data_IF_341154347646
#
_entry.id   IF_341154347646
#
_cell.length_a   1.000
_cell.length_b   1.000
_cell.length_c   1.000
_cell.angle_alpha   90.00
_cell.angle_beta   90.00
_cell.angle_gamma   90.00
#
_symmetry.space_group_name_H-M   'P 1'
#
loop_
_entity.id
_entity.type
_entity.pdbx_description
1 polymer ?
#
# COMPACT_ATOMS: atom_id res chain seq x y z
N UNK A 1 -36.49 16.61 -8.40
CA UNK A 1 -35.16 16.83 -9.01
C UNK A 1 -34.33 15.78 -8.96
N UNK A 2 -33.77 15.49 -9.96
CA UNK A 2 -32.30 14.99 -9.60
C UNK A 2 -31.27 15.58 -9.16
N UNK A 3 -30.95 14.86 -7.76
CA UNK A 3 -29.47 15.66 -7.46
C UNK A 3 -28.54 14.68 -7.97
N UNK A 4 -27.48 14.97 -8.58
CA UNK A 4 -26.18 14.15 -9.24
C UNK A 4 -25.75 14.31 -7.66
N UNK A 5 -25.35 12.99 -7.33
CA UNK A 5 -24.01 12.88 -6.52
C UNK A 5 -23.04 12.74 -7.43
N UNK A 6 -22.17 13.70 -6.64
CA UNK A 6 -20.87 14.25 -7.10
C UNK A 6 -19.81 12.97 -6.03
N UNK A 7 -18.99 12.11 -6.39
CA UNK A 7 -18.06 11.54 -5.76
C UNK A 7 -16.95 12.47 -5.62
N UNK A 8 -16.42 12.31 -4.17
CA UNK A 8 -15.04 13.09 -4.33
C UNK A 8 -14.18 12.36 -4.05
N UNK A 9 -12.43 12.23 -4.73
CA UNK A 9 -11.59 11.80 -4.39
C UNK A 9 -11.03 12.72 -3.65
N UNK A 10 -10.55 12.26 -2.25
CA UNK A 10 -9.96 12.84 -1.35
C UNK A 10 -8.18 12.60 -1.45
N UNK A 11 -7.88 13.94 -2.05
CA UNK A 11 -6.55 14.12 -2.84
C UNK A 11 -5.86 14.45 -1.19
N UNK A 12 -4.66 13.64 -1.90
CA UNK A 12 -3.17 13.24 -0.10
C UNK A 12 -2.54 15.11 -0.54
N UNK A 13 -3.04 15.34 0.78
CA UNK A 13 -2.44 16.42 0.72
C UNK A 13 -0.73 16.80 1.18
N UNK A 14 0.36 16.98 0.02
CA UNK A 14 1.29 17.03 0.66
C UNK A 14 1.82 18.70 0.99
N UNK A 15 1.85 18.64 2.03
CA UNK A 15 2.68 19.65 2.72
C UNK A 15 4.47 19.65 2.35
N UNK A 16 4.91 20.48 1.50
CA UNK A 16 6.20 20.12 0.65
C UNK A 16 6.89 21.13 2.14
N UNK A 17 7.85 21.39 2.91
CA UNK A 17 8.42 22.22 3.17
C UNK A 17 9.91 21.98 3.12
N UNK A 18 10.35 23.71 2.40
CA UNK A 18 11.90 23.40 1.78
C UNK A 18 13.01 23.58 2.76
N UNK A 19 13.87 22.67 2.50
CA UNK A 19 15.03 22.69 2.90
C UNK A 19 15.93 23.39 2.65
N UNK A 20 16.93 24.40 3.64
CA UNK A 20 17.87 24.95 2.66
C UNK A 20 19.18 24.14 3.88
N UNK A 21 20.20 23.62 2.58
CA UNK A 21 20.81 22.86 2.97
C UNK A 21 22.53 22.94 4.05
N UNK A 22 23.41 22.22 3.26
CA UNK A 22 24.92 22.51 3.67
C UNK A 22 25.63 21.35 3.06
N UNK A 23 26.54 21.76 1.67
CA UNK A 23 27.77 20.95 1.16
C UNK A 23 28.82 20.89 2.56
N UNK A 24 29.31 19.74 2.01
CA UNK A 24 30.72 19.17 2.62
C UNK A 24 31.49 17.99 1.85
N UNK A 25 32.63 18.58 1.01
CA UNK A 25 33.26 17.59 0.31
C UNK A 25 34.24 17.39 1.24
N UNK A 26 34.96 16.02 0.86
CA UNK A 26 36.67 15.82 0.77
C UNK A 26 36.99 14.25 0.01
N UNK A 27 37.21 14.12 -0.37
CA UNK A 27 37.96 12.89 -1.09
C UNK A 27 39.21 12.14 -0.53
N UNK A 28 39.22 10.73 -1.03
CA UNK A 28 40.89 9.91 -1.49
C UNK A 28 40.93 8.56 -1.45
N UNK A 29 41.17 8.54 -2.23
CA UNK A 29 42.25 7.57 -3.14
C UNK A 29 42.15 5.71 -2.57
N UNK A 30 42.79 4.89 -3.58
CA UNK A 30 43.61 3.74 -3.75
C UNK A 30 43.60 2.42 -3.03
N UNK A 31 42.76 1.27 -4.02
CA UNK A 31 43.55 0.49 -4.51
C UNK A 31 44.06 -0.21 -3.47
N UNK A 32 44.54 -1.70 -3.54
CA UNK A 32 44.93 -2.86 -3.71
C UNK A 32 44.56 -4.33 -4.11
N UNK A 33 45.35 -5.00 -4.94
CA UNK A 33 44.57 -5.99 -5.17
C UNK A 33 45.21 -7.03 -4.52
N UNK A 34 44.98 -8.56 -4.61
CA UNK A 34 45.60 -9.78 -4.13
C UNK A 34 44.62 -10.64 -4.29
N UNK A 35 44.78 -11.83 -5.21
CA UNK A 35 44.64 -12.93 -5.89
C UNK A 35 44.40 -14.21 -4.74
N UNK A 36 43.67 -15.22 -5.27
CA UNK A 36 44.10 -16.67 -5.20
C UNK A 36 43.13 -17.56 -4.40
N UNK A 37 42.55 -18.50 -4.10
CA UNK A 37 42.61 -19.68 -4.69
C UNK A 37 41.08 -20.29 -4.75
N UNK A 38 41.01 -21.13 -5.90
CA UNK A 38 39.84 -21.81 -6.12
C UNK A 38 39.47 -23.00 -5.12
N UNK A 39 38.69 -23.51 -5.09
CA UNK A 39 37.99 -24.75 -4.64
C UNK A 39 36.08 -25.13 -5.81
N UNK A 40 36.60 -26.43 -6.50
CA UNK A 40 35.37 -26.79 -7.38
C UNK A 40 34.60 -27.38 -6.24
N UNK A 41 33.18 -27.86 -6.04
CA UNK A 41 32.25 -28.37 -7.24
C UNK A 41 30.82 -28.57 -6.87
N UNK A 42 29.96 -28.21 -7.54
CA UNK A 42 28.49 -28.89 -8.01
C UNK A 42 27.47 -28.07 -8.84
N UNK A 43 27.96 -28.24 -9.99
CA UNK A 43 27.35 -27.26 -10.81
C UNK A 43 25.82 -28.24 -11.61
N UNK A 44 24.72 -27.99 -10.89
CA UNK A 44 23.64 -28.78 -11.79
C UNK A 44 22.59 -27.42 -12.08
N UNK A 45 22.44 -27.18 -13.74
CA UNK A 45 21.63 -26.74 -14.20
C UNK A 45 21.25 -25.09 -13.83
N UNK A 46 21.96 -24.06 -14.85
CA UNK A 46 21.76 -23.11 -14.85
C UNK A 46 22.24 -22.85 -16.45
N UNK A 47 22.03 -23.07 -17.77
CA UNK A 47 22.53 -23.35 -18.73
C UNK A 47 21.79 -22.13 -20.07
N UNK A 48 21.40 -20.63 -19.52
CA UNK A 48 21.37 -19.85 -20.38
C UNK A 48 21.54 -18.26 -19.85
N UNK A 49 22.48 -18.07 -18.64
CA UNK A 49 22.88 -17.51 -17.61
C UNK A 49 23.91 -16.17 -18.71
N UNK A 50 24.06 -16.38 -20.07
CA UNK A 50 25.33 -15.31 -20.56
C UNK A 50 24.21 -14.79 -21.93
N UNK A 51 23.15 -14.79 -21.98
CA UNK A 51 22.39 -14.17 -22.99
C UNK A 51 21.78 -12.39 -22.24
N UNK A 52 21.95 -12.51 -20.49
CA UNK A 52 21.00 -11.15 -20.27
C UNK A 52 21.88 -11.09 -19.37
N UNK A 53 21.69 -9.28 -18.60
CA UNK A 53 22.53 -9.04 -17.77
C UNK A 53 21.79 -9.08 -16.36
N UNK A 54 20.96 -9.18 -16.05
CA UNK A 54 20.21 -9.47 -14.79
C UNK A 54 19.14 -10.82 -14.86
N UNK A 55 18.67 -11.34 -14.21
CA UNK A 55 17.52 -12.20 -13.84
C UNK A 55 16.34 -11.73 -13.96
N UNK A 56 16.25 -10.53 -13.90
CA UNK A 56 15.15 -9.55 -14.29
C UNK A 56 14.43 -9.56 -15.63
N UNK A 57 15.92 -9.30 -16.04
CA UNK A 57 16.10 -9.22 -17.74
C UNK A 57 15.45 -10.48 -18.55
N UNK A 58 16.17 -11.58 -17.78
CA UNK A 58 15.53 -12.86 -18.62
C UNK A 58 13.85 -13.53 -17.87
N UNK A 59 13.36 -12.62 -17.00
CA UNK A 59 12.16 -12.59 -16.58
C UNK A 59 11.20 -11.97 -17.47
N UNK A 60 11.47 -10.90 -17.71
CA UNK A 60 10.75 -10.00 -18.94
C UNK A 60 10.62 -10.21 -20.40
N UNK A 61 11.63 -11.37 -20.38
CA UNK A 61 11.81 -11.72 -21.98
C UNK A 61 11.37 -13.24 -22.03
N UNK A 62 10.76 -13.61 -20.71
CA UNK A 62 9.86 -14.63 -20.34
C UNK A 62 10.94 -16.36 -20.72
N UNK A 63 12.01 -16.13 -20.17
CA UNK A 63 13.37 -17.21 -19.86
C UNK A 63 13.59 -17.85 -18.61
N UNK A 64 13.47 -16.80 -17.71
CA UNK A 64 13.16 -16.81 -16.05
C UNK A 64 11.93 -17.13 -15.61
N UNK A 65 11.84 -18.06 -14.33
CA UNK A 65 10.96 -18.07 -13.91
C UNK A 65 10.67 -17.07 -12.38
N UNK A 66 9.60 -16.95 -12.10
CA UNK A 66 8.93 -16.58 -10.86
C UNK A 66 8.45 -17.41 -9.59
N UNK A 67 9.01 -17.49 -8.26
CA UNK A 67 7.89 -17.98 -7.81
C UNK A 67 6.81 -17.43 -6.89
N UNK A 68 5.99 -17.78 -6.12
CA UNK A 68 4.83 -17.01 -5.06
C UNK A 68 5.57 -17.66 -3.59
N UNK A 69 6.09 -18.18 -3.54
CA UNK A 69 6.47 -18.95 -2.72
C UNK A 69 6.98 -17.93 -1.20
N UNK A 70 7.68 -17.15 -1.22
CA UNK A 70 7.62 -15.89 -0.41
C UNK A 70 6.30 -15.49 -0.07
N UNK A 71 6.09 -14.61 -0.84
CA UNK A 71 4.58 -14.07 -0.71
C UNK A 71 3.47 -15.05 0.09
N UNK A 72 3.15 -16.24 -0.12
CA UNK A 72 1.96 -17.12 0.37
C UNK A 72 2.39 -17.62 2.06
N UNK A 73 4.22 -17.63 1.87
CA UNK A 73 4.01 -17.49 3.48
C UNK A 73 4.62 -16.70 4.45
N UNK A 74 4.49 -15.47 4.17
CA UNK A 74 5.41 -14.48 4.57
C UNK A 74 4.31 -12.80 4.50
N UNK A 75 3.63 -12.64 3.22
CA UNK A 75 3.18 -11.27 2.97
C UNK A 75 1.47 -11.80 2.51
N UNK A 76 1.04 -13.15 2.67
CA UNK A 76 -0.47 -12.95 2.07
C UNK A 76 -1.46 -12.85 3.32
N UNK A 77 -0.90 -12.73 4.37
CA UNK A 77 -2.40 -12.17 5.57
C UNK A 77 -1.90 -10.82 5.35
N UNK A 78 -1.05 -10.04 4.50
CA UNK A 78 -0.91 -8.05 4.84
C UNK A 78 -2.04 -8.04 3.33
N UNK A 79 -2.23 -9.06 2.36
CA UNK A 79 -2.99 -8.99 0.92
C UNK A 79 -4.05 -8.85 1.12
N UNK A 80 -5.11 -7.83 0.08
CA UNK A 80 -6.85 -8.23 0.69
C UNK A 80 -6.79 -9.92 0.15
N UNK A 81 -8.67 -10.18 -0.21
CA UNK A 81 -9.14 -11.28 -0.78
C UNK A 81 -8.87 -11.47 -2.32
N UNK A 82 -8.72 -10.26 -2.81
CA UNK A 82 -8.42 -10.30 -4.11
C UNK A 82 -6.62 -10.65 -4.56
N UNK A 83 -5.88 -9.86 -3.84
CA UNK A 83 -4.42 -10.75 -4.05
C UNK A 83 -4.37 -12.19 -3.91
N UNK A 84 -4.79 -12.55 -3.15
CA UNK A 84 -4.71 -14.00 -2.51
C UNK A 84 -5.40 -14.78 -3.35
N UNK A 85 -6.78 -14.16 -3.89
CA UNK A 85 -7.65 -14.78 -5.03
C UNK A 85 -7.08 -15.10 -6.41
N UNK A 86 -5.96 -13.99 -6.17
CA UNK A 86 -4.94 -13.72 -7.98
C UNK A 86 -4.01 -14.88 -7.57
N UNK A 87 -3.59 -14.93 -6.49
CA UNK A 87 -2.27 -15.68 -5.95
C UNK A 87 -3.16 -17.50 -6.39
N UNK A 88 -3.88 -17.43 -5.75
CA UNK A 88 -4.23 -19.02 -5.69
C UNK A 88 -4.92 -20.04 -7.40
N UNK A 89 -4.05 -18.82 -8.54
CA UNK A 89 -4.24 -19.05 -9.40
C UNK A 89 -3.06 -19.80 -9.83
N UNK A 90 -2.18 -19.04 -9.79
CA UNK A 90 -0.67 -19.06 -10.14
C UNK A 90 0.47 -19.77 -8.95
N UNK A 91 -0.11 -20.30 -7.71
CA UNK A 91 0.47 -20.84 -6.79
C UNK A 91 1.26 -22.03 -7.02
N UNK A 92 1.79 -22.60 -6.34
CA UNK A 92 2.59 -24.05 -6.39
C UNK A 92 3.59 -24.17 -7.15
N UNK A 93 3.62 -23.45 -8.26
CA UNK A 93 4.74 -23.34 -9.24
C UNK A 93 5.57 -22.33 -9.78
N UNK A 94 6.42 -22.60 -10.17
CA UNK A 94 7.90 -21.40 -10.72
C UNK A 94 7.42 -21.42 -12.10
N UNK A 95 7.30 -20.22 -12.49
CA UNK A 95 6.05 -19.98 -14.26
C UNK A 95 7.02 -18.64 -14.33
N UNK A 96 7.00 -18.49 -16.09
CA UNK A 96 7.76 -17.49 -16.53
C UNK A 96 6.40 -16.82 -17.01
N UNK A 97 7.12 -15.39 -17.44
CA UNK A 97 6.00 -14.08 -17.85
C UNK A 97 4.72 -14.68 -18.49
N UNK A 98 5.08 -15.61 -19.67
CA UNK A 98 4.16 -15.77 -20.59
C UNK A 98 3.52 -16.96 -19.91
N UNK A 99 3.60 -18.21 -18.92
CA UNK A 99 3.22 -19.15 -18.60
C UNK A 99 1.98 -18.00 -17.40
N UNK A 100 2.41 -17.39 -16.59
CA UNK A 100 1.64 -16.69 -15.79
C UNK A 100 0.39 -15.92 -16.47
N UNK A 101 0.28 -15.31 -17.71
CA UNK A 101 -0.51 -14.60 -18.74
C UNK A 101 -1.06 -15.67 -19.16
N UNK A 102 -0.85 -16.98 -19.64
CA UNK A 102 -1.80 -18.07 -19.98
C UNK A 102 -2.64 -18.48 -18.69
N UNK A 103 -2.04 -18.95 -17.67
CA UNK A 103 -3.04 -19.30 -16.77
C UNK A 103 -3.60 -18.64 -15.90
N UNK A 104 -3.28 -17.09 -16.38
CA UNK A 104 -4.17 -15.80 -15.47
C UNK A 104 -6.00 -15.72 -16.67
N UNK A 105 -5.39 -16.02 -17.95
CA UNK A 105 -6.58 -15.33 -18.91
C UNK A 105 -7.02 -16.91 -19.02
N UNK A 106 -6.85 -17.89 -19.04
CA UNK A 106 -7.70 -19.36 -18.88
C UNK A 106 -8.61 -18.86 -17.51
N UNK A 107 -7.97 -18.85 -16.48
CA UNK A 107 -8.60 -18.63 -15.07
C UNK A 107 -9.95 -17.44 -15.70
N UNK A 108 -9.68 -16.27 -15.93
CA UNK A 108 -10.42 -14.94 -16.61
C UNK A 108 -11.31 -15.70 -17.65
N UNK A 109 -11.40 -16.22 -18.36
CA UNK A 109 -12.29 -17.05 -19.16
C UNK A 109 -12.97 -18.70 -18.80
N UNK A 110 -13.01 -18.83 -17.76
CA UNK A 110 -13.78 -19.95 -17.27
C UNK A 110 -15.23 -19.00 -16.79
N UNK A 111 -16.45 -19.89 -17.12
CA UNK A 111 -17.87 -19.45 -17.07
C UNK A 111 -18.18 -19.88 -15.36
N UNK A 112 -17.23 -20.06 -14.49
CA UNK A 112 -17.13 -20.61 -12.94
C UNK A 112 -15.95 -19.47 -12.38
N UNK A 113 -15.31 -18.84 -13.09
CA UNK A 113 -14.29 -17.88 -13.03
C UNK A 113 -14.05 -16.24 -12.95
N UNK A 114 -14.22 -15.50 -11.86
CA UNK A 114 -13.74 -13.97 -11.72
C UNK A 114 -14.81 -12.93 -12.09
N UNK A 115 -14.10 -11.79 -12.23
CA UNK A 115 -15.52 -10.77 -12.45
C UNK A 115 -15.88 -10.73 -13.44
N UNK A 116 -15.14 -10.95 -14.32
CA UNK A 116 -15.85 -10.78 -15.58
C UNK A 116 -14.64 -11.56 -17.01
N UNK A 117 -14.87 -11.97 -18.13
CA UNK A 117 -14.89 -12.39 -19.27
C UNK A 117 -14.19 -11.46 -19.90
N UNK A 118 -12.56 -10.84 -19.33
CA UNK A 118 -11.76 -10.35 -20.03
C UNK A 118 -10.22 -10.52 -19.80
N UNK A 119 -9.57 -10.77 -20.84
CA UNK A 119 -8.04 -11.46 -20.48
C UNK A 119 -7.24 -10.21 -20.13
N UNK A 120 -6.25 -10.50 -19.85
CA UNK A 120 -4.97 -9.38 -18.92
C UNK A 120 -4.73 -8.33 -20.97
N UNK A 121 -5.00 -6.79 -20.26
CA UNK A 121 -5.43 -6.03 -20.98
C UNK A 121 -3.99 -5.42 -21.67
N UNK A 122 -3.17 -5.00 -20.22
CA UNK A 122 -2.06 -4.91 -20.57
C UNK A 122 -1.19 -5.24 -19.42
N UNK A 123 0.58 -5.58 -19.76
CA UNK A 123 1.33 -5.83 -18.70
C UNK A 123 2.66 -4.25 -19.17
N UNK A 124 2.87 -3.85 -17.94
CA UNK A 124 4.15 -3.32 -17.79
C UNK A 124 4.85 -3.41 -16.38
N UNK A 125 6.62 -2.80 -16.35
CA UNK A 125 7.24 -3.19 -15.49
C UNK A 125 8.49 -1.50 -15.03
N UNK A 126 8.55 -1.79 -13.84
CA UNK A 126 9.19 -0.25 -13.61
C UNK A 126 10.55 -1.05 -12.52
N UNK A 127 11.78 -0.38 -12.35
CA UNK A 127 12.42 -0.72 -11.11
C UNK A 127 12.11 -0.13 -10.16
N UNK A 128 12.88 -0.43 -9.15
CA UNK A 128 12.25 0.33 -7.40
C UNK A 128 13.31 -0.29 -6.58
N UNK A 129 13.92 0.73 -5.76
CA UNK A 129 14.91 0.33 -4.44
C UNK A 129 14.60 0.32 -3.29
N UNK A 130 13.71 -1.06 -3.00
CA UNK A 130 12.92 -0.81 -1.77
C UNK A 130 14.09 -0.36 -0.99
N UNK A 131 13.63 0.60 0.07
CA UNK A 131 14.19 1.04 1.64
C UNK A 131 15.68 1.81 1.12
N UNK A 132 15.73 2.31 -0.44
CA UNK A 132 16.91 2.77 -0.78
C UNK A 132 17.93 2.43 -0.58
N UNK A 133 18.63 1.19 -0.80
CA UNK A 133 19.78 0.47 -0.38
C UNK A 133 20.76 0.69 -1.88
N UNK A 134 20.13 0.92 -2.71
CA UNK A 134 21.17 0.89 -4.18
C UNK A 134 20.68 -0.32 -4.73
N UNK A 135 20.07 -1.74 -4.51
CA UNK A 135 19.73 -3.02 -5.05
C UNK A 135 18.47 -2.70 -5.78
N UNK A 136 18.00 -3.20 -6.72
CA UNK A 136 17.13 -2.68 -7.36
C UNK A 136 16.16 -3.81 -7.30
N UNK A 137 14.66 -3.83 -7.38
CA UNK A 137 13.86 -4.48 -7.44
C UNK A 137 12.87 -4.49 -8.58
N UNK A 138 12.21 -5.27 -9.42
CA UNK A 138 11.44 -4.87 -10.33
C UNK A 138 9.89 -5.38 -9.55
N UNK A 139 9.19 -3.99 -10.33
CA UNK A 139 7.68 -4.42 -10.13
C UNK A 139 6.89 -4.60 -11.45
N UNK A 140 5.96 -5.74 -11.41
CA UNK A 140 5.44 -5.77 -12.51
C UNK A 140 3.86 -5.35 -12.70
N UNK A 141 3.01 -4.57 -13.05
CA UNK A 141 2.21 -4.52 -13.60
C UNK A 141 0.99 -5.20 -14.27
N UNK A 142 -0.39 -5.99 -13.69
CA UNK A 142 -0.80 -6.40 -15.01
C UNK A 142 -2.27 -5.70 -14.98
N UNK A 143 -2.81 -5.26 -15.69
CA UNK A 143 -4.26 -4.64 -15.87
C UNK A 143 -4.99 -6.01 -16.15
N UNK A 144 -5.95 -6.20 -15.55
CA UNK A 144 -6.65 -7.74 -15.60
C UNK A 144 -8.14 -7.38 -14.89
N UNK A 145 -9.16 -8.61 -14.51
CA UNK A 145 -10.24 -8.51 -14.05
C UNK A 145 -10.61 -8.93 -12.60
N UNK A 146 -9.25 -8.54 -12.04
CA UNK A 146 -9.40 -9.11 -10.68
C UNK A 146 -10.48 -8.69 -10.02
N UNK A 147 -10.70 -7.41 -9.52
CA UNK A 147 -11.82 -7.27 -9.08
C UNK A 147 -13.25 -6.54 -10.01
N UNK A 148 -12.62 -5.51 -11.05
CA UNK A 148 -13.38 -5.09 -12.25
C UNK A 148 -12.81 -5.09 -13.47
N UNK A 149 -13.74 -4.68 -14.56
CA UNK A 149 -12.72 -4.62 -15.70
C UNK A 149 -11.80 -3.31 -15.29
N UNK A 150 -10.71 -3.95 -16.26
CA UNK A 150 -9.55 -2.68 -15.92
C UNK A 150 -8.81 -2.79 -14.25
N UNK A 151 -9.41 -3.47 -13.09
CA UNK A 151 -8.36 -3.15 -12.57
C UNK A 151 -6.94 -3.73 -12.64
N UNK A 152 -6.12 -3.48 -11.35
CA UNK A 152 -4.62 -3.90 -11.40
C UNK A 152 -4.05 -4.53 -10.30
N UNK A 153 -3.25 -5.19 -10.62
CA UNK A 153 -2.28 -6.05 -9.37
C UNK A 153 -0.86 -5.71 -9.87
N UNK A 154 -0.08 -5.10 -8.97
CA UNK A 154 1.29 -4.67 -9.02
C UNK A 154 2.15 -5.85 -8.33
N UNK A 155 3.06 -6.73 -8.70
CA UNK A 155 3.80 -7.28 -8.00
C UNK A 155 4.68 -6.73 -8.06
N UNK A 156 5.63 -6.66 -6.39
CA UNK A 156 7.01 -6.41 -6.20
C UNK A 156 7.89 -7.58 -5.85
N UNK A 157 8.81 -7.73 -6.79
CA UNK A 157 9.73 -8.79 -7.11
C UNK A 157 11.40 -8.57 -6.68
N UNK A 158 11.73 -9.77 -6.09
CA UNK A 158 12.72 -9.59 -5.59
C UNK A 158 13.83 -10.94 -6.07
N UNK A 159 15.23 -10.51 -6.32
CA UNK A 159 16.00 -11.89 -6.51
C UNK A 159 16.48 -12.15 -4.72
N UNK A 160 16.22 -13.32 -4.76
CA UNK A 160 16.70 -14.05 -3.26
C UNK A 160 17.13 -15.35 -3.51
N UNK A 161 18.23 -15.32 -2.94
CA UNK A 161 18.72 -16.93 -3.29
C UNK A 161 18.76 -17.21 -4.73
N UNK A 162 19.29 -16.51 -5.39
CA UNK A 162 19.00 -16.58 -7.14
C UNK A 162 17.87 -17.23 -7.79
N UNK A 163 16.64 -16.65 -6.83
CA UNK A 163 15.64 -16.94 -7.50
C UNK A 163 14.56 -15.51 -7.62
N UNK A 164 13.58 -15.52 -8.47
CA UNK A 164 12.98 -14.42 -8.46
C UNK A 164 11.69 -14.99 -7.41
N UNK A 165 11.37 -14.07 -6.54
CA UNK A 165 10.16 -14.17 -5.59
C UNK A 165 9.58 -13.17 -5.23
N UNK A 166 7.89 -13.16 -5.40
CA UNK A 166 7.14 -12.00 -5.14
C UNK A 166 7.38 -11.70 -3.90
N UNK A 167 7.38 -10.90 -3.45
CA UNK A 167 8.15 -10.20 -2.12
C UNK A 167 6.68 -9.24 -1.43
N UNK A 168 5.75 -8.96 -2.27
CA UNK A 168 4.69 -8.26 -1.99
C UNK A 168 3.55 -7.68 -3.38
N UNK A 169 2.51 -7.31 -2.82
CA UNK A 169 1.58 -7.37 -4.46
C UNK A 169 0.85 -6.35 -3.13
N UNK A 170 -0.20 -5.39 -4.61
CA UNK A 170 -1.32 -4.47 -4.42
C UNK A 170 -2.25 -4.71 -5.71
N UNK A 171 -3.22 -4.48 -5.09
CA UNK A 171 -4.49 -4.30 -5.97
C UNK A 171 -5.24 -3.28 -5.93
N UNK A 172 -5.41 -2.29 -7.19
CA UNK A 172 -6.01 -1.26 -7.31
C UNK A 172 -6.94 -1.07 -8.49
N UNK A 173 -8.35 -0.48 -7.91
CA UNK A 173 -9.35 -0.62 -9.20
C UNK A 173 -10.54 0.53 -8.44
N UNK A 174 -11.38 1.06 -9.30
CA UNK A 174 -12.06 2.00 -9.03
C UNK A 174 -12.89 2.88 -7.85
N UNK A 175 -12.58 1.76 -6.32
CA UNK A 175 -12.75 2.31 -5.18
C UNK A 175 -11.83 2.69 -4.30
N UNK A 176 -10.50 1.77 -4.72
CA UNK A 176 -9.46 1.31 -3.84
C UNK A 176 -7.89 2.05 -4.59
N UNK A 177 -7.45 2.76 -4.50
CA UNK A 177 -5.77 3.11 -5.13
C UNK A 177 -4.80 2.86 -3.92
N UNK A 178 -3.84 2.17 -4.67
CA UNK A 178 -2.97 1.74 -4.24
C UNK A 178 -1.42 2.07 -4.83
N UNK A 179 -0.48 3.08 -4.58
CA UNK A 179 0.39 2.99 -4.83
C UNK A 179 1.76 2.59 -3.86
N UNK A 180 3.07 2.68 -4.96
CA UNK A 180 4.46 2.40 -4.26
C UNK A 180 4.66 2.90 -5.22
N UNK A 181 5.79 3.56 -4.81
CA UNK A 181 6.83 4.31 -4.85
C UNK A 181 8.28 4.02 -5.25
N UNK A 182 9.35 4.76 -5.93
CA UNK A 182 11.00 3.80 -6.02
C UNK A 182 11.96 3.59 -5.04
N UNK A 183 11.07 3.48 -3.55
CA UNK A 183 12.12 3.12 -2.35
C UNK A 183 10.75 2.04 -1.86
N UNK A 184 9.67 2.08 -2.34
CA UNK A 184 9.08 1.10 -1.49
C UNK A 184 8.24 1.16 -0.61
N UNK A 185 7.78 2.75 -0.34
CA UNK A 185 6.87 2.97 0.22
C UNK A 185 5.80 3.11 -0.85
N UNK A 186 4.49 2.44 0.76
CA UNK A 186 3.11 2.10 -0.30
C UNK A 186 2.13 2.91 0.47
N UNK A 187 1.66 3.66 -0.23
CA UNK A 187 0.28 4.33 0.14
C UNK A 187 -1.40 3.92 -0.25
N UNK A 188 -1.79 3.61 0.20
CA UNK A 188 -3.39 3.24 0.12
C UNK A 188 -4.51 4.00 0.34
N UNK A 189 -5.70 3.93 -0.17
CA UNK A 189 -6.71 4.79 -0.14
C UNK A 189 -7.93 4.26 -0.56
N UNK A 190 -9.01 3.80 0.46
CA UNK A 190 -10.38 3.50 -0.61
C UNK A 190 -11.49 4.13 0.38
N UNK A 191 -12.63 3.82 -0.68
CA UNK A 191 -14.07 3.91 -0.21
C UNK A 191 -14.90 3.03 0.44
N UNK A 192 -15.08 3.00 1.58
CA UNK A 192 -15.89 1.93 2.39
C UNK A 192 -17.55 2.68 2.06
N UNK A 193 -17.83 3.78 1.76
CA UNK A 193 -19.19 4.24 1.21
C UNK A 193 -19.22 6.07 1.06
N UNK A 194 -19.99 6.36 1.54
CA UNK A 194 -20.92 7.70 1.15
C UNK A 194 -19.91 8.64 2.65
N UNK A 195 -20.05 8.06 3.64
CA UNK A 195 -19.55 8.48 4.59
C UNK A 195 -18.23 7.84 5.47
N UNK A 196 -17.46 7.15 4.63
CA UNK A 196 -16.73 6.11 5.39
C UNK A 196 -15.02 5.94 4.35
N UNK A 197 -14.01 6.61 4.85
CA UNK A 197 -12.76 6.08 4.17
C UNK A 197 -11.88 5.79 4.83
N UNK A 198 -10.94 5.01 3.87
CA UNK A 198 -9.67 4.50 4.71
C UNK A 198 -8.30 4.93 3.94
N UNK A 199 -7.49 5.13 4.64
CA UNK A 199 -6.21 5.52 4.04
C UNK A 199 -5.11 4.18 4.58
N UNK A 200 -4.07 4.08 4.10
CA UNK A 200 -3.10 3.71 5.10
C UNK A 200 -1.73 3.72 4.46
N UNK A 201 -0.86 3.24 5.09
CA UNK A 201 0.62 3.55 4.92
C UNK A 201 1.61 2.32 5.18
N UNK A 202 2.20 1.91 4.57
CA UNK A 202 3.48 0.78 4.69
C UNK A 202 4.91 0.67 3.50
N UNK A 203 5.51 0.07 3.92
CA UNK A 203 7.30 -0.17 3.71
C UNK A 203 7.29 -1.12 3.39
N UNK A 204 8.01 -1.44 2.30
CA UNK A 204 8.85 -2.99 1.99
C UNK A 204 10.21 -2.54 2.15
N UNK A 205 10.78 -3.41 3.33
CA UNK A 205 12.46 -2.84 3.37
C UNK A 205 13.31 -3.19 2.24
N UNK A 206 14.51 -3.02 2.40
CA UNK A 206 15.54 -3.56 1.34
C UNK A 206 15.64 -5.02 1.88
N UNK A 207 15.17 -5.89 2.68
CA UNK A 207 15.37 -7.30 2.95
C UNK A 207 13.92 -7.95 1.82
N UNK A 208 13.41 -6.95 1.38
CA UNK A 208 11.76 -7.17 0.79
C UNK A 208 10.90 -7.79 1.96
N UNK A 209 11.00 -7.15 2.71
CA UNK A 209 9.97 -7.30 4.15
C UNK A 209 9.06 -6.37 4.35
N UNK A 210 7.37 -6.67 4.41
CA UNK A 210 6.35 -5.97 4.55
C UNK A 210 6.72 -5.21 5.94
N UNK A 211 6.56 -4.07 6.19
CA UNK A 211 6.12 -3.06 7.51
C UNK A 211 5.43 -2.56 7.23
N UNK A 212 4.16 -2.66 8.54
CA UNK A 212 3.14 -1.86 8.62
C UNK A 212 3.50 -0.68 9.19
N UNK A 213 3.22 0.28 8.48
CA UNK A 213 2.81 1.47 8.75
C UNK A 213 1.56 1.65 9.72
N UNK A 214 0.36 2.10 9.10
CA UNK A 214 -0.80 2.64 9.93
C UNK A 214 -2.24 2.34 8.42
N UNK A 215 -3.36 1.88 9.37
CA UNK A 215 -4.17 2.62 8.51
C UNK A 215 -5.13 3.66 9.86
N UNK A 216 -6.00 4.54 8.39
CA UNK A 216 -6.67 5.43 9.30
C UNK A 216 -7.87 5.48 8.31
N UNK A 217 -9.01 5.07 9.70
CA UNK A 217 -10.53 5.72 8.85
C UNK A 217 -10.60 6.56 9.53
N UNK A 218 -11.73 7.22 8.32
CA UNK A 218 -12.86 8.67 8.72
C UNK A 218 -14.03 8.04 8.43
N UNK A 219 -14.87 8.54 9.34
CA UNK A 219 -16.03 8.48 9.49
C UNK A 219 -17.00 9.83 9.41
N UNK A 220 -17.66 9.90 8.38
CA UNK A 220 -18.97 11.54 8.87
C UNK A 220 -19.97 10.89 9.73
N UNK A 221 -20.35 9.95 9.88
CA UNK A 221 -21.90 9.83 10.53
C UNK A 221 -21.28 9.09 11.84
N UNK A 222 -21.83 9.73 12.88
CA UNK A 222 -21.88 9.92 14.47
C UNK A 222 -23.01 8.64 15.00
N UNK A 223 -24.18 8.55 13.78
CA UNK A 223 -24.91 7.77 14.30
C UNK A 223 -24.43 6.01 13.53
N UNK A 224 -23.42 6.19 12.81
CA UNK A 224 -22.77 4.94 12.51
C UNK A 224 -21.90 4.49 13.64
N UNK A 225 -20.96 5.64 13.85
CA UNK A 225 -20.34 5.23 15.02
C UNK A 225 -20.63 5.03 16.60
N UNK A 226 -21.50 5.54 17.03
CA UNK A 226 -22.78 5.15 17.76
C UNK A 226 -22.97 3.72 17.86
N UNK A 227 -23.71 2.89 16.61
CA UNK A 227 -23.66 1.35 16.86
C UNK A 227 -22.16 0.47 16.65
N UNK A 228 -20.95 1.29 16.72
CA UNK A 228 -19.96 0.41 16.70
C UNK A 228 -19.33 0.26 18.45
N UNK A 229 -20.26 1.52 19.29
CA UNK A 229 -18.93 1.66 19.78
C UNK A 229 -19.83 2.22 21.05
N UNK A 230 -19.38 2.00 22.48
CA UNK A 230 -20.27 1.86 24.07
C UNK A 230 -20.34 3.24 24.18
N UNK A 231 -21.53 4.15 24.42
CA UNK A 231 -21.96 5.47 24.63
C UNK A 231 -23.10 5.40 25.39
N UNK A 232 -23.14 6.46 25.96
CA UNK A 232 -24.31 7.25 26.98
C UNK A 232 -25.54 7.90 25.86
N UNK A 233 -26.86 7.82 25.86
CA UNK A 233 -27.16 9.07 24.59
C UNK A 233 -26.91 10.21 24.41
N UNK A 234 -27.09 10.75 23.06
CA UNK A 234 -26.14 11.83 22.65
C UNK A 234 -27.23 12.47 21.51
N UNK A 235 -27.10 13.56 20.87
CA UNK A 235 -27.71 14.37 20.22
C UNK A 235 -26.86 15.16 19.58
N UNK A 236 -26.39 14.74 18.01
CA UNK A 236 -25.71 15.98 17.47
C UNK A 236 -26.31 16.58 16.15
N UNK A 237 -27.89 16.52 16.29
CA UNK A 237 -28.85 17.43 15.09
C UNK A 237 -28.29 18.03 15.45
N UNK A 238 -28.25 19.25 16.86
CA UNK A 238 -28.36 20.75 16.88
C UNK A 238 -26.52 21.66 16.51
N UNK A 239 -25.60 20.37 16.40
CA UNK A 239 -24.25 20.53 16.03
C UNK A 239 -24.19 21.49 14.52
N UNK A 240 -23.51 22.62 14.40
CA UNK A 240 -23.01 23.19 12.86
C UNK A 240 -21.71 21.97 12.21
N UNK A 241 -22.20 21.55 10.94
CA UNK A 241 -21.20 20.87 10.13
C UNK A 241 -21.27 19.46 10.68
N UNK A 242 -20.55 18.90 10.33
CA UNK A 242 -20.50 17.49 10.39
C UNK A 242 -19.32 16.94 10.98
N UNK A 243 -19.52 16.37 12.38
CA UNK A 243 -18.49 15.63 12.89
C UNK A 243 -17.93 14.51 12.10
N UNK A 244 -16.64 14.38 11.83
CA UNK A 244 -15.72 13.31 11.15
C UNK A 244 -14.97 12.63 12.51
N UNK A 245 -14.86 11.58 12.22
CA UNK A 245 -14.26 10.89 13.16
C UNK A 245 -12.77 10.06 12.68
N UNK A 246 -11.80 9.93 13.32
CA UNK A 246 -10.65 9.55 13.07
C UNK A 246 -10.39 8.40 13.48
N UNK A 247 -10.34 7.24 13.36
CA UNK A 247 -10.04 5.74 14.02
C UNK A 247 -8.51 5.54 13.27
N UNK A 248 -7.10 5.22 14.16
CA UNK A 248 -6.13 5.19 13.61
C UNK A 248 -5.22 3.85 14.06
N UNK A 249 -4.97 2.79 13.37
CA UNK A 249 -4.21 1.81 14.02
C UNK A 249 -2.82 1.74 13.72
N UNK A 250 -2.20 1.54 14.60
CA UNK A 250 -0.30 1.32 14.17
C UNK A 250 0.02 -0.20 14.43
N UNK A 251 -1.10 -0.83 14.30
CA UNK A 251 -0.50 -2.86 14.33
C UNK A 251 -1.56 -3.00 13.42
N UNK A 252 -0.88 -3.87 13.30
CA UNK A 252 -1.92 -5.00 12.20
C UNK A 252 -1.92 -6.25 12.49
N UNK A 253 -3.28 -6.95 13.21
CA UNK A 253 -3.05 -8.40 13.35
C UNK A 253 -4.11 -8.82 12.49
N UNK A 254 -3.99 -10.32 11.58
CA UNK A 254 -5.11 -10.47 10.12
C UNK A 254 -6.23 -11.10 11.58
N UNK A 255 -7.48 -10.87 11.32
CA UNK A 255 -8.35 -11.81 11.67
C UNK A 255 -8.71 -11.39 13.36
N UNK A 256 -7.64 -10.19 13.85
CA UNK A 256 -7.99 -9.75 15.40
C UNK A 256 -9.02 -8.49 15.31
N UNK A 257 -10.21 -8.17 15.65
CA UNK A 257 -10.88 -7.27 16.40
C UNK A 257 -10.29 -6.39 17.36
N UNK A 258 -8.84 -5.74 16.87
CA UNK A 258 -8.81 -4.66 18.26
C UNK A 258 -9.29 -3.47 18.06
N UNK A 259 -9.62 -3.15 19.20
CA UNK A 259 -9.76 -1.26 19.04
C UNK A 259 -8.59 -0.51 18.25
N UNK A 260 -9.43 0.44 17.83
CA UNK A 260 -7.91 1.35 17.18
C UNK A 260 -7.49 2.50 18.30
N UNK A 261 -5.81 2.41 17.90
CA UNK A 261 -4.99 2.55 18.99
C UNK A 261 -4.81 4.46 19.67
N UNK A 262 -5.61 4.85 18.38
CA UNK A 262 -6.30 6.22 18.58
C UNK A 262 -7.45 6.88 18.19
N UNK A 263 -7.95 7.37 18.77
CA UNK A 263 -9.49 7.93 18.02
C UNK A 263 -9.33 9.69 18.13
N UNK A 264 -9.56 10.35 17.18
CA UNK A 264 -9.33 11.69 16.90
C UNK A 264 -11.23 12.28 16.43
N UNK A 265 -11.30 13.88 16.15
CA UNK A 265 -12.31 14.21 15.03
C UNK A 265 -12.03 15.39 14.46
N UNK A 266 -12.75 15.67 13.65
CA UNK A 266 -12.49 17.39 13.27
C UNK A 266 -14.34 17.70 12.90
N UNK A 267 -14.62 19.03 12.22
CA UNK A 267 -15.75 19.25 12.53
C UNK A 267 -15.64 20.15 10.88
N UNK A 268 -16.35 19.65 9.43
CA UNK A 268 -16.64 19.82 8.62
C UNK A 268 -17.82 20.38 8.28
N UNK A 269 -18.31 21.63 7.34
CA UNK A 269 -19.24 22.61 7.04
C UNK A 269 -19.76 21.54 5.93
N UNK A 270 -21.10 20.90 6.17
CA UNK A 270 -21.47 19.82 5.07
C UNK A 270 -22.24 20.33 4.10
N UNK A 271 -22.22 21.74 3.03
CA UNK A 271 -21.84 22.27 2.15
C UNK A 271 -21.03 22.29 1.40
N UNK A 272 -19.76 23.02 1.78
CA UNK A 272 -18.24 23.12 1.09
C UNK A 272 -17.53 22.15 1.56
N UNK A 273 -17.84 21.13 2.58
CA UNK A 273 -16.59 20.45 3.16
C UNK A 273 -15.45 20.90 3.28
N UNK A 274 -15.19 22.17 3.75
CA UNK A 274 -14.30 22.83 3.90
C UNK A 274 -14.26 22.83 5.94
N UNK A 275 -12.72 22.08 6.32
CA UNK A 275 -12.92 22.19 8.04
C UNK A 275 -13.32 23.37 8.39
N UNK A 276 -13.91 23.35 9.97
CA UNK A 276 -14.24 24.40 10.83
C UNK A 276 -13.23 24.58 11.63
N UNK A 277 -12.58 25.41 11.98
CA UNK A 277 -12.30 25.57 13.10
C UNK A 277 -12.97 26.24 14.00
N UNK A 278 -13.01 25.16 14.92
CA UNK A 278 -13.86 25.13 16.03
C UNK A 278 -12.66 25.64 17.65
N UNK A 279 -13.16 26.70 17.96
CA UNK A 279 -12.32 26.90 19.18
C UNK A 279 -12.53 26.11 20.61
N UNK A 280 -11.01 25.49 21.20
CA UNK A 280 -11.49 24.57 21.80
C UNK A 280 -12.26 23.08 21.68
N UNK A 281 -12.22 23.48 20.57
CA UNK A 281 -13.03 21.91 20.13
C UNK A 281 -12.43 20.31 21.28
N UNK A 282 -11.33 19.96 21.61
CA UNK A 282 -11.22 18.84 22.35
C UNK A 282 -11.27 19.14 24.02
N UNK A 283 -11.37 20.32 24.38
CA UNK A 283 -11.34 21.02 25.84
C UNK A 283 -13.00 21.74 26.52
N UNK A 284 -13.36 22.38 25.67
CA UNK A 284 -14.91 23.35 26.02
C UNK A 284 -15.62 23.40 24.29
N UNK A 285 -16.34 22.42 23.95
CA UNK A 285 -17.30 22.51 22.85
C UNK A 285 -18.29 21.89 22.98
N UNK A 286 -19.44 22.08 22.18
CA UNK A 286 -20.49 21.33 22.48
C UNK A 286 -20.34 19.86 21.46
N UNK A 287 -19.35 20.11 20.53
CA UNK A 287 -18.98 18.38 19.89
C UNK A 287 -17.92 17.54 20.92
N UNK A 288 -17.08 18.29 21.51
CA UNK A 288 -16.98 17.26 23.19
C UNK A 288 -17.50 16.84 23.79
N UNK A 289 -19.16 17.42 24.20
CA UNK A 289 -19.92 16.74 25.13
C UNK A 289 -20.97 15.90 24.22
N UNK A 290 -20.66 15.43 22.64
CA UNK A 290 -21.45 14.74 22.12
C UNK A 290 -20.19 13.37 22.01
N UNK A 291 -18.29 13.52 21.96
CA UNK A 291 -17.98 12.64 22.10
C UNK A 291 -17.69 12.04 23.46
N UNK A 292 -18.13 12.87 24.32
CA UNK A 292 -17.41 12.58 25.93
C UNK A 292 -18.60 11.08 26.62
N UNK A 293 -19.61 11.51 25.49
CA UNK A 293 -20.82 9.98 25.72
C UNK A 293 -20.44 8.64 25.34
N UNK A 294 -19.10 8.64 24.55
CA UNK A 294 -18.77 7.55 24.63
C UNK A 294 -17.68 6.75 25.62
N UNK A 295 -17.99 6.19 26.50
CA UNK A 295 -17.47 5.83 27.66
C UNK A 295 -16.18 5.29 27.89
N UNK A 296 -16.26 4.11 26.37
CA UNK A 296 -15.12 3.79 26.34
C UNK A 296 -13.76 4.41 25.26
N UNK A 297 -14.12 5.16 24.91
CA UNK A 297 -13.01 5.83 24.01
C UNK A 297 -12.66 7.09 24.86
N UNK A 298 -10.97 7.36 24.36
CA UNK A 298 -10.42 8.51 25.07
C UNK A 298 -9.92 8.96 23.36
N UNK A 299 -10.62 10.61 23.06
CA UNK A 299 -10.26 10.80 22.17
C UNK A 299 -9.09 12.00 22.41
N UNK A 300 -8.31 11.75 21.19
CA UNK A 300 -6.99 12.51 21.45
C UNK A 300 -6.79 13.89 20.44
N UNK A 301 -6.40 15.31 20.51
CA UNK A 301 -6.04 16.13 19.95
C UNK A 301 -5.50 15.34 18.10
N UNK A 302 -5.98 16.28 17.24
CA UNK A 302 -5.32 15.49 15.83
C UNK A 302 -4.19 15.94 15.69
N UNK A 303 -3.19 16.74 16.13
CA UNK A 303 -1.95 16.80 16.24
C UNK A 303 -1.07 15.50 17.06
N UNK A 304 -2.07 15.46 17.74
CA UNK A 304 -1.61 13.76 18.43
C UNK A 304 -1.42 12.66 17.93
N UNK A 305 -2.49 12.48 16.94
CA UNK A 305 -2.98 11.40 16.25
C UNK A 305 -1.33 11.38 14.60
N UNK A 306 -1.31 12.62 14.31
CA UNK A 306 -0.81 12.90 13.37
C UNK A 306 0.91 12.92 13.35
N UNK A 307 1.01 13.02 15.03
CA UNK A 307 2.49 12.72 15.13
C UNK A 307 2.74 11.51 15.75
N UNK A 308 1.23 10.50 15.78
CA UNK A 308 1.25 9.10 16.52
C UNK A 308 1.72 8.43 14.66
N UNK A 309 0.99 8.94 13.65
CA UNK A 309 1.81 8.55 12.19
C UNK A 309 2.89 8.51 11.86
N UNK A 310 3.46 9.64 11.85
CA UNK A 310 4.82 10.17 11.80
C UNK A 310 5.91 9.33 12.69
N UNK A 311 5.84 9.23 14.13
CA UNK A 311 6.34 8.47 14.42
C UNK A 311 6.76 7.26 14.38
N UNK A 312 5.11 6.35 13.95
CA UNK A 312 5.27 5.25 13.48
C UNK A 312 5.63 5.16 11.85
N UNK A 313 5.45 6.20 11.35
CA UNK A 313 6.33 5.59 9.83
C UNK A 313 8.37 5.70 9.64
N UNK A 314 8.37 6.71 10.68
CA UNK A 314 9.94 6.69 10.91
C UNK A 314 10.27 5.60 11.76
N UNK A 315 9.70 5.06 12.62
CA UNK A 315 10.11 3.98 13.09
C UNK A 315 10.02 2.47 12.19
N UNK A 316 9.79 2.57 10.92
CA UNK A 316 10.03 1.68 9.90
C UNK A 316 10.82 1.79 9.14
N UNK A 317 11.03 3.38 9.13
CA UNK A 317 12.59 3.25 8.09
C UNK A 317 12.03 3.88 7.36
N UNK A 318 10.45 4.84 6.97
CA UNK A 318 9.72 5.34 6.28
C UNK A 318 10.03 7.12 5.98
N UNK A 319 11.14 7.45 6.24
CA UNK A 319 11.68 8.70 6.20
C UNK A 319 11.31 9.38 5.31
N UNK A 320 11.03 11.12 5.54
CA UNK A 320 10.38 11.97 4.50
C UNK A 320 10.90 11.82 3.35
N UNK A 321 12.38 11.55 3.21
CA UNK A 321 13.05 11.50 1.49
C UNK A 321 12.29 10.19 0.84
N UNK A 322 12.48 9.77 1.82
CA UNK A 322 11.55 7.72 1.25
C UNK A 322 9.74 8.07 1.16
N UNK A 323 9.37 8.66 2.09
CA UNK A 323 7.86 8.99 1.76
C UNK A 323 7.24 10.14 0.32
N UNK A 324 8.59 10.84 0.39
CA UNK A 324 8.25 12.04 -1.13
C UNK A 324 8.94 11.28 -2.53
N UNK A 325 9.42 10.19 -2.52
CA UNK A 325 10.31 9.75 -3.67
C UNK A 325 9.35 10.02 -4.79
N UNK A 326 9.79 9.68 -5.82
CA UNK A 326 9.07 9.41 -7.40
C UNK A 326 8.27 8.40 -7.37
N UNK A 327 6.82 8.55 -7.77
CA UNK A 327 6.11 7.43 -8.17
C UNK A 327 6.55 6.66 -8.91
N UNK A 328 6.76 4.85 -9.35
CA UNK A 328 7.05 4.26 -10.65
C UNK A 328 6.67 4.85 -11.63
N UNK A 329 7.56 5.27 -12.77
CA UNK A 329 6.91 5.03 -14.50
C UNK A 329 6.84 4.30 -14.53
N UNK A 330 5.94 3.37 -14.91
CA UNK A 330 5.67 1.93 -16.36
C UNK A 330 6.12 1.81 -17.75
N UNK A 331 6.95 0.72 -17.85
CA UNK A 331 7.29 0.42 -19.39
C UNK A 331 6.67 -0.47 -19.76
N UNK A 332 5.72 -0.42 -20.96
CA UNK A 332 4.57 -1.60 -21.81
C UNK A 332 5.87 -2.77 -22.09
N UNK A 333 5.25 -3.74 -21.85
CA UNK A 333 5.86 -5.17 -22.22
C UNK A 333 4.66 -5.50 -23.07
N UNK A 334 5.79 -5.93 -24.36
CA UNK A 334 4.89 -6.26 -25.63
C UNK A 334 4.02 -8.10 -25.41
N UNK A 335 3.11 -7.86 -25.59
CA UNK A 335 2.42 -9.35 -25.41
C UNK A 335 2.01 -9.84 -26.24
#
# INVERSE_FOLDING_TARGET
MKKTLYLVLAGALMLSTVSCGQQGTTNSNEGNVVDTEQKTEDTNTNVEADKYDSLYDAFLNGEATLSTDYYLNNASETGSGYENDFFSIIAGDELTLPEIVETLNEAFMDDEGFFAHQEISSISYSYLDCGNDGEKELAVKFVCPVVEPDSNIVLVIKEMDSKLQVVYSVCSWSRSETTINEYGFIQGGGSGGAVNHSSDAALIDADGKYQFGYILTESADIEDFGYAYEHEDFDASSLEGTLCIYELRLTFEPGADKPSDYFSYAVYDSDTYEEIDVPNLYTDSPYKEVLDSFTTIKFVPYDELEKAISDKLDSIGATEDVRNANELEFTEIAL
#
